data_IF_786667454526
#
_entry.id   IF_786667454526
#
_cell.length_a   1.000
_cell.length_b   1.000
_cell.length_c   1.000
_cell.angle_alpha   90.00
_cell.angle_beta   90.00
_cell.angle_gamma   90.00
#
_symmetry.space_group_name_H-M   'P 1'
#
loop_
_entity.id
_entity.type
_entity.pdbx_description
1 polymer ?
#
# COMPACT_ATOMS: atom_id res chain seq x y z
N UNK A 1 10.36 8.88 -11.32
CA UNK A 1 10.50 8.80 -9.77
C UNK A 1 9.59 9.80 -8.76
N UNK A 2 9.56 11.28 -9.87
CA UNK A 2 9.25 12.54 -8.38
C UNK A 2 7.98 12.97 -8.36
N UNK A 3 7.15 11.63 -8.59
CA UNK A 3 5.59 11.51 -7.65
C UNK A 3 5.42 11.92 -6.12
N UNK A 4 6.48 11.02 -5.67
CA UNK A 4 6.37 10.62 -4.22
C UNK A 4 7.48 11.92 -3.34
N UNK A 5 8.56 12.62 -3.92
CA UNK A 5 9.31 13.65 -3.61
C UNK A 5 10.34 13.01 -2.14
N UNK A 6 10.88 11.99 -2.58
CA UNK A 6 11.92 11.57 -1.73
C UNK A 6 11.28 11.48 -0.25
N UNK A 7 9.81 11.01 0.10
CA UNK A 7 9.15 10.99 1.48
C UNK A 7 9.13 9.62 2.06
N UNK A 8 9.39 9.05 3.18
CA UNK A 8 9.78 8.20 3.71
C UNK A 8 8.49 7.58 3.94
N UNK A 9 7.26 8.02 3.49
CA UNK A 9 6.09 7.65 4.08
C UNK A 9 5.21 8.52 3.29
N UNK A 10 3.99 8.27 2.74
CA UNK A 10 3.21 8.96 1.86
C UNK A 10 1.65 8.44 2.52
N UNK A 11 0.56 9.39 2.60
CA UNK A 11 -0.62 9.37 2.60
C UNK A 11 -1.27 8.03 2.16
N UNK A 12 -2.96 7.79 2.89
CA UNK A 12 -2.92 6.40 2.53
C UNK A 12 -4.07 6.66 1.21
N UNK A 13 -4.58 7.72 0.87
CA UNK A 13 -5.18 7.78 -0.29
C UNK A 13 -4.40 8.10 -1.43
N UNK A 14 -3.39 8.69 -1.32
CA UNK A 14 -2.57 8.51 -2.66
C UNK A 14 -2.31 6.97 -3.00
N UNK A 15 -2.07 5.72 -2.02
CA UNK A 15 -1.72 4.78 -2.22
C UNK A 15 -2.53 4.28 -3.05
N UNK A 16 -4.11 4.37 -2.55
CA UNK A 16 -5.33 3.59 -2.96
C UNK A 16 -5.09 4.05 -4.43
N UNK A 17 -5.51 5.19 -4.37
CA UNK A 17 -5.49 5.74 -5.85
C UNK A 17 -4.72 5.02 -6.91
N UNK A 18 -3.56 5.33 -6.66
CA UNK A 18 -2.40 4.84 -7.53
C UNK A 18 -2.25 3.41 -7.95
N UNK A 19 -2.89 2.35 -6.65
CA UNK A 19 -2.43 0.84 -6.76
C UNK A 19 -3.85 0.25 -6.62
N UNK A 20 -4.82 0.24 -6.12
CA UNK A 20 -5.98 -0.47 -5.57
C UNK A 20 -7.26 0.49 -6.18
N UNK A 21 -7.47 0.91 -7.49
CA UNK A 21 -8.86 1.67 -7.85
C UNK A 21 -9.54 1.40 -7.91
N UNK A 22 -10.14 -0.08 -7.32
CA UNK A 22 -11.33 -0.78 -7.11
C UNK A 22 -11.57 -0.36 -5.40
N UNK A 23 -10.85 0.28 -5.06
CA UNK A 23 -11.17 0.55 -3.54
C UNK A 23 -11.15 2.09 -3.08
N UNK A 24 -12.23 1.92 -2.91
CA UNK A 24 -12.90 3.43 -2.19
C UNK A 24 -12.21 3.87 -0.90
N UNK A 25 -11.30 4.83 -0.97
CA UNK A 25 -10.73 5.68 0.23
C UNK A 25 -11.49 5.35 1.69
N UNK A 26 -12.88 5.92 1.99
CA UNK A 26 -13.66 5.31 2.76
C UNK A 26 -13.53 3.64 3.15
N UNK A 27 -13.71 2.79 2.14
CA UNK A 27 -13.58 1.82 2.61
C UNK A 27 -11.84 1.34 3.20
N UNK A 28 -10.99 1.69 2.59
CA UNK A 28 -9.92 1.68 2.61
C UNK A 28 -9.75 1.77 4.03
N UNK A 29 -10.15 3.33 4.42
CA UNK A 29 -9.84 3.84 6.21
C UNK A 29 -10.20 3.01 7.35
N UNK A 30 -11.61 2.12 6.73
CA UNK A 30 -12.52 1.42 7.59
C UNK A 30 -11.11 -0.10 7.83
N UNK A 31 -10.66 -0.88 6.59
CA UNK A 31 -9.70 -1.73 6.60
C UNK A 31 -8.29 -1.12 7.31
N UNK A 32 -7.87 -0.16 7.20
CA UNK A 32 -6.63 0.30 7.41
C UNK A 32 -6.83 0.09 9.25
N UNK A 33 -8.44 0.84 9.50
CA UNK A 33 -8.33 0.94 11.09
C UNK A 33 -8.01 -0.73 11.74
N UNK A 34 -8.66 -1.42 10.84
CA UNK A 34 -8.23 -2.85 11.44
C UNK A 34 -7.09 -3.78 11.18
N UNK A 35 -6.26 -2.85 10.25
CA UNK A 35 -5.01 -3.72 9.85
C UNK A 35 -5.09 -4.31 8.86
N UNK A 36 -6.44 -4.65 7.86
CA UNK A 36 -6.32 -5.24 7.26
C UNK A 36 -6.19 -5.20 6.02
N UNK A 37 -5.28 -4.18 5.36
CA UNK A 37 -4.73 -4.26 3.96
C UNK A 37 -3.36 -5.20 3.52
N UNK A 38 -3.13 -5.08 2.88
CA UNK A 38 -2.03 -6.20 2.23
C UNK A 38 -0.41 -5.25 2.56
N UNK A 39 -0.86 -4.53 3.04
CA UNK A 39 0.29 -3.79 4.20
C UNK A 39 0.01 -3.10 5.33
N UNK A 40 1.42 -2.49 5.83
CA UNK A 40 0.91 -2.25 7.42
C UNK A 40 0.54 -0.07 7.29
N UNK A 41 -0.21 -0.05 7.95
CA UNK A 41 -0.97 1.33 7.89
C UNK A 41 -0.48 2.09 8.93
N UNK A 42 -0.14 3.09 9.46
CA UNK A 42 -0.04 4.09 10.59
C UNK A 42 -0.23 5.23 10.70
N UNK A 43 -0.88 6.22 11.98
CA UNK A 43 -0.75 7.52 12.36
C UNK A 43 0.03 7.84 12.51
N UNK A 44 0.76 9.05 12.69
CA UNK A 44 1.95 10.07 12.98
C UNK A 44 1.67 10.12 14.31
N UNK A 45 0.09 10.28 14.84
CA UNK A 45 0.12 10.47 16.37
C UNK A 45 -1.48 9.81 16.39
N UNK A 46 -1.77 9.28 17.33
CA UNK A 46 -3.06 8.95 18.53
C UNK A 46 -4.04 10.09 17.93
N UNK A 47 -4.77 10.78 17.23
CA UNK A 47 -5.38 11.31 16.91
C UNK A 47 -6.52 11.00 15.70
N UNK A 48 -7.68 11.60 15.96
CA UNK A 48 -9.14 11.13 14.85
C UNK A 48 -8.63 11.45 13.76
N UNK A 49 -8.35 12.60 13.77
CA UNK A 49 -7.83 14.02 12.65
C UNK A 49 -6.57 13.85 11.76
N UNK A 50 -5.78 12.81 12.48
CA UNK A 50 -4.40 12.04 12.17
C UNK A 50 -4.55 11.46 10.83
N UNK A 51 -3.76 11.52 9.67
CA UNK A 51 -4.20 10.81 8.34
C UNK A 51 -3.52 9.42 8.61
N UNK A 52 -3.74 8.39 7.57
CA UNK A 52 -3.14 7.07 7.86
C UNK A 52 -1.95 7.58 6.76
N UNK A 53 -0.78 6.67 7.48
CA UNK A 53 0.23 6.92 6.06
C UNK A 53 0.60 5.47 5.98
N UNK A 54 1.61 5.12 4.92
CA UNK A 54 1.70 4.14 4.32
C UNK A 54 3.64 4.16 4.40
N UNK A 55 4.45 3.29 4.47
CA UNK A 55 5.97 2.94 4.50
C UNK A 55 5.94 2.64 3.35
N UNK A 56 7.06 3.46 1.95
CA UNK A 56 6.90 3.56 0.59
C UNK A 56 7.80 1.83 0.99
N UNK A 57 8.47 1.81 1.59
CA UNK A 57 9.56 0.18 2.13
C UNK A 57 8.63 -0.87 2.05
N UNK A 58 7.57 -0.80 2.94
CA UNK A 58 6.56 -1.98 3.48
C UNK A 58 5.37 -2.12 2.18
N UNK A 59 5.14 -0.79 1.56
CA UNK A 59 4.22 -1.13 0.26
C UNK A 59 5.07 -1.54 -1.02
N UNK A 60 6.51 -1.38 -1.39
CA UNK A 60 7.59 -2.10 -2.18
C UNK A 60 7.59 -3.00 -1.87
N UNK A 61 7.93 -3.51 -0.38
CA UNK A 61 7.97 -4.88 -0.29
C UNK A 61 6.75 -6.02 -0.65
N UNK A 62 5.23 -5.32 -0.19
CA UNK A 62 4.23 -6.34 -0.82
C UNK A 62 4.28 -6.39 -2.18
N UNK A 63 4.30 -5.16 -3.07
CA UNK A 63 4.38 -5.52 -4.36
C UNK A 63 5.16 -6.25 -5.06
N UNK A 64 7.06 -6.09 -4.59
CA UNK A 64 7.49 -7.11 -4.78
C UNK A 64 7.46 -8.31 -4.63
N UNK A 65 6.60 -8.91 -3.35
CA UNK A 65 6.01 -10.36 -3.11
C UNK A 65 4.94 -10.58 -4.68
N UNK A 66 4.34 -9.85 -4.20
CA UNK A 66 3.33 -10.61 -5.82
C UNK A 66 3.47 -10.49 -6.64
N UNK A 67 4.79 -9.68 -7.18
CA UNK A 67 5.26 -9.91 -8.43
C UNK A 67 6.33 -11.22 -8.61
N UNK A 68 7.28 -11.72 -7.47
CA UNK A 68 7.43 -12.34 -7.75
C UNK A 68 7.08 -13.42 -7.65
N UNK A 69 5.76 -14.02 -7.18
CA UNK A 69 5.07 -14.74 -7.25
C UNK A 69 4.05 -15.27 -9.05
N UNK A 70 4.30 -13.72 -9.31
CA UNK A 70 3.43 -14.07 -11.02
C UNK A 70 4.93 -14.17 -11.87
N UNK A 71 5.86 -13.62 -11.23
CA UNK A 71 7.36 -14.42 -11.86
C UNK A 71 7.01 -15.97 -12.04
N UNK A 72 7.46 -16.55 -11.10
CA UNK A 72 7.24 -18.05 -10.62
C UNK A 72 6.07 -18.52 -11.43
N UNK A 73 4.98 -18.20 -10.82
CA UNK A 73 3.85 -18.92 -12.13
C UNK A 73 3.90 -18.63 -13.66
N UNK A 74 4.59 -17.59 -14.02
CA UNK A 74 4.81 -17.27 -15.84
C UNK A 74 6.19 -18.48 -15.68
N UNK A 75 6.96 -18.39 -15.31
CA UNK A 75 8.20 -19.66 -15.03
C UNK A 75 7.51 -21.10 -15.24
N UNK A 76 6.83 -21.28 -14.26
CA UNK A 76 6.14 -22.63 -14.24
C UNK A 76 5.23 -22.98 -15.39
N UNK A 77 4.54 -21.97 -15.80
CA UNK A 77 3.98 -22.19 -17.25
C UNK A 77 4.57 -22.52 -18.78
N UNK A 78 6.01 -21.63 -18.96
CA UNK A 78 7.08 -21.95 -19.93
C UNK A 78 8.13 -22.63 -19.76
N UNK A 79 8.08 -23.91 -18.76
CA UNK A 79 8.82 -24.81 -18.84
C UNK A 79 8.44 -26.34 -19.51
#
# INVERSE_FOLDING_TARGET
>A
MKKYDYKPAIPLNVVIEDWFPDLTFATAKKKAAKQQLPFPVFKIRPSNKAPYMVRILDLANTLKRTSDVAVEDWTSMHI
#
